data_IF_201829867938
#
_entry.id   IF_201829867938
#
_cell.length_a   1.000
_cell.length_b   1.000
_cell.length_c   1.000
_cell.angle_alpha   90.00
_cell.angle_beta   90.00
_cell.angle_gamma   90.00
#
_symmetry.space_group_name_H-M   'P 1'
#
loop_
_entity.id
_entity.type
_entity.pdbx_description
1 polymer ?
#
# COMPACT_ATOMS: atom_id res chain seq x y z
N UNK A 1 34.35 57.55 34.67
CA UNK A 1 33.07 58.23 34.15
C UNK A 1 32.01 57.70 34.18
N UNK A 2 31.22 57.81 35.37
CA UNK A 2 29.88 56.74 36.20
C UNK A 2 28.89 57.46 35.02
N UNK A 3 27.95 56.52 34.83
CA UNK A 3 26.46 57.29 34.60
C UNK A 3 25.63 55.75 34.48
N UNK A 4 25.36 55.77 36.09
CA UNK A 4 23.93 55.25 36.48
C UNK A 4 22.81 55.53 36.11
N UNK A 5 21.79 54.71 35.32
CA UNK A 5 20.44 55.24 35.23
C UNK A 5 19.42 54.10 35.66
N UNK A 6 18.57 54.67 37.01
CA UNK A 6 18.10 53.55 37.39
C UNK A 6 16.43 53.76 37.08
N UNK A 7 15.26 52.93 37.02
CA UNK A 7 14.06 52.85 37.77
C UNK A 7 13.38 52.30 36.82
N UNK A 8 12.94 51.07 36.87
CA UNK A 8 11.72 50.64 37.62
C UNK A 8 10.42 50.53 36.71
N UNK A 9 9.43 49.84 36.60
CA UNK A 9 8.85 48.80 37.38
C UNK A 9 7.51 48.23 36.57
N UNK A 10 7.48 46.58 36.29
CA UNK A 10 6.29 45.84 35.68
C UNK A 10 5.07 46.68 35.36
N UNK A 11 4.80 45.86 33.99
CA UNK A 11 2.99 45.41 34.08
C UNK A 11 3.03 44.50 33.24
N UNK A 12 2.19 43.54 33.87
CA UNK A 12 1.87 41.97 33.70
C UNK A 12 0.78 42.62 32.32
N UNK A 13 1.31 41.36 31.13
CA UNK A 13 -0.26 41.31 30.99
C UNK A 13 -0.19 39.73 30.01
N UNK A 14 -0.14 38.66 30.73
CA UNK A 14 -0.63 37.43 30.18
C UNK A 14 -1.49 37.84 29.21
N UNK A 15 -1.07 36.60 27.80
CA UNK A 15 -1.81 36.64 26.93
C UNK A 15 -1.64 34.87 26.58
N UNK A 16 -2.44 34.01 27.33
CA UNK A 16 -2.64 32.71 26.82
C UNK A 16 -3.12 32.39 25.74
N UNK A 17 -2.13 32.14 24.74
CA UNK A 17 -2.09 31.17 23.08
C UNK A 17 -2.33 29.94 23.56
N UNK A 18 -3.47 29.87 24.45
CA UNK A 18 -3.82 28.17 24.13
C UNK A 18 -3.92 27.55 22.69
N UNK A 19 -2.52 26.65 22.07
CA UNK A 19 -3.00 26.38 20.98
C UNK A 19 -4.01 24.67 21.50
N UNK A 20 -5.02 25.17 20.77
CA UNK A 20 -6.10 24.08 21.02
C UNK A 20 -5.36 22.92 21.10
N UNK A 21 -5.63 21.59 22.09
CA UNK A 21 -4.41 20.49 21.30
C UNK A 21 -5.28 19.82 20.06
N UNK A 22 -3.72 19.92 19.17
CA UNK A 22 -3.65 19.13 17.97
C UNK A 22 -4.23 17.64 18.30
N UNK A 23 -5.34 17.61 18.17
CA UNK A 23 -5.80 16.06 18.21
C UNK A 23 -4.58 15.04 17.72
N UNK A 24 -4.03 14.39 18.42
CA UNK A 24 -2.74 13.54 17.98
C UNK A 24 -3.82 12.16 18.18
N UNK A 25 -4.25 12.33 16.71
CA UNK A 25 -4.64 11.07 16.30
C UNK A 25 -3.42 10.52 15.57
N UNK A 26 -2.85 9.77 16.46
CA UNK A 26 -1.93 8.79 16.52
C UNK A 26 -2.49 8.13 15.46
N UNK A 27 -2.58 7.72 14.23
CA UNK A 27 -2.29 6.53 13.30
C UNK A 27 -1.69 5.14 14.03
N UNK A 28 -2.44 4.53 14.67
CA UNK A 28 -1.89 3.39 15.34
C UNK A 28 -1.00 2.58 14.31
N UNK A 29 0.24 2.59 15.08
CA UNK A 29 1.26 1.53 14.65
C UNK A 29 0.64 0.17 13.26
N UNK A 30 -0.27 -0.10 13.63
CA UNK A 30 -1.33 -0.81 13.39
C UNK A 30 -1.37 -1.03 11.81
N UNK A 31 -1.52 0.09 11.29
CA UNK A 31 -1.99 0.56 9.91
C UNK A 31 -1.17 -0.61 8.99
N UNK A 32 0.17 -1.09 9.14
CA UNK A 32 1.45 -1.27 8.24
C UNK A 32 0.77 -2.75 8.19
N UNK A 33 0.50 -2.99 7.05
CA UNK A 33 0.41 -4.43 6.32
C UNK A 33 1.52 -5.30 6.47
N UNK A 34 1.37 -6.40 6.87
CA UNK A 34 2.54 -7.46 6.95
C UNK A 34 2.76 -7.96 5.39
N UNK A 35 4.03 -7.99 5.32
CA UNK A 35 3.85 -8.75 3.74
C UNK A 35 4.07 -9.85 3.85
N UNK A 36 3.49 -11.04 4.68
CA UNK A 36 4.03 -12.55 5.02
C UNK A 36 2.52 -13.17 3.87
N UNK A 37 3.46 -13.99 2.97
CA UNK A 37 2.66 -15.09 2.65
C UNK A 37 2.72 -16.10 2.77
N UNK A 38 2.12 -17.41 4.02
CA UNK A 38 2.96 -18.52 3.98
C UNK A 38 2.88 -18.98 2.81
N UNK A 39 1.76 -18.93 1.55
CA UNK A 39 1.99 -20.02 0.41
C UNK A 39 3.62 -19.60 -0.03
N UNK A 40 4.01 -18.24 -0.01
CA UNK A 40 5.23 -18.16 -0.77
C UNK A 40 6.84 -19.83 -1.02
N UNK A 41 6.49 -20.55 0.21
CA UNK A 41 7.44 -21.79 0.24
C UNK A 41 7.16 -22.42 -0.92
N UNK A 42 5.65 -22.48 -1.91
CA UNK A 42 5.04 -23.72 -2.48
C UNK A 42 5.11 -22.88 -3.73
N UNK A 43 5.07 -21.80 -4.18
CA UNK A 43 4.87 -21.13 -5.43
C UNK A 43 6.16 -20.30 -6.01
N UNK A 44 6.60 -20.73 -6.82
CA UNK A 44 8.12 -19.54 -7.46
C UNK A 44 7.20 -18.02 -8.22
N UNK A 45 5.61 -18.71 -8.70
CA UNK A 45 5.02 -17.16 -8.77
C UNK A 45 5.49 -15.54 -8.38
N UNK A 46 5.98 -15.64 -6.88
CA UNK A 46 5.86 -14.58 -6.37
C UNK A 46 7.20 -13.90 -7.00
N UNK A 47 8.28 -14.68 -7.32
CA UNK A 47 9.88 -14.21 -7.78
C UNK A 47 9.78 -14.46 -9.04
N UNK A 48 9.23 -13.65 -10.08
CA UNK A 48 8.65 -13.72 -11.57
C UNK A 48 9.39 -12.40 -11.92
N UNK A 49 10.05 -12.34 -12.36
CA UNK A 49 10.60 -10.79 -12.61
C UNK A 49 9.95 -9.92 -13.20
N UNK A 50 9.12 -10.74 -14.49
CA UNK A 50 8.44 -9.96 -15.41
C UNK A 50 7.36 -9.22 -14.28
N UNK A 51 6.74 -7.74 -14.92
CA UNK A 51 5.96 -6.96 -13.96
C UNK A 51 4.42 -7.25 -15.16
N UNK A 52 3.48 -7.49 -14.96
CA UNK A 52 1.98 -7.10 -15.23
C UNK A 52 1.66 -5.44 -16.55
N UNK A 53 0.82 -5.82 -17.12
CA UNK A 53 0.12 -4.67 -17.29
C UNK A 53 -0.62 -3.58 -15.76
N UNK A 54 -0.56 -2.23 -15.93
CA UNK A 54 -1.11 -1.96 -14.98
C UNK A 54 -2.61 -1.57 -15.22
N UNK A 55 -3.01 -2.14 -14.28
CA UNK A 55 -4.43 -1.83 -14.08
C UNK A 55 -5.02 -1.11 -13.62
N UNK A 56 -4.79 -0.52 -12.18
CA UNK A 56 -5.21 0.68 -11.50
C UNK A 56 -4.26 1.22 -10.95
N UNK A 57 -4.31 2.21 -10.43
CA UNK A 57 -3.14 3.12 -9.72
C UNK A 57 -3.35 2.97 -8.48
N UNK A 58 -4.41 2.55 -7.72
CA UNK A 58 -5.13 2.44 -6.32
C UNK A 58 -4.84 1.12 -6.29
N UNK A 59 -4.70 0.35 -4.74
CA UNK A 59 -5.02 -0.62 -4.42
C UNK A 59 -6.15 -0.84 -3.99
N UNK A 60 -6.98 -2.52 -3.90
CA UNK A 60 -8.10 -2.87 -3.32
C UNK A 60 -8.06 -3.67 -1.92
N UNK A 61 -8.68 -3.17 -1.20
CA UNK A 61 -8.91 -4.03 0.13
C UNK A 61 -9.72 -5.02 -0.01
N UNK A 62 -9.08 -5.91 0.70
CA UNK A 62 -10.16 -7.57 0.62
C UNK A 62 -10.32 -8.13 2.08
N UNK A 63 -11.24 -7.78 2.56
CA UNK A 63 -11.59 -8.56 4.07
C UNK A 63 -11.46 -10.27 4.04
N UNK A 64 -9.95 -10.99 4.17
CA UNK A 64 -9.62 -12.06 3.85
C UNK A 64 -10.32 -13.10 5.39
N UNK A 65 -10.52 -14.16 4.81
CA UNK A 65 -10.58 -15.26 5.57
C UNK A 65 -9.42 -16.19 5.99
N UNK A 66 -9.16 -16.46 7.13
CA UNK A 66 -8.09 -17.69 7.38
C UNK A 66 -8.47 -19.02 6.55
N UNK A 67 -7.43 -19.21 6.38
CA UNK A 67 -7.72 -20.70 5.45
C UNK A 67 -8.28 -20.50 4.24
N UNK A 68 -8.75 -19.64 3.85
CA UNK A 68 -9.13 -19.27 2.38
C UNK A 68 -8.30 -18.94 1.29
N UNK A 69 -8.08 -19.54 0.32
CA UNK A 69 -7.30 -19.09 -0.83
C UNK A 69 -7.31 -17.60 -1.86
N UNK A 70 -6.80 -17.06 -1.93
CA UNK A 70 -6.74 -16.09 -2.82
C UNK A 70 -5.55 -16.60 -3.90
N UNK A 71 -6.46 -15.60 -5.61
CA UNK A 71 -5.35 -16.30 -6.27
C UNK A 71 -5.24 -14.93 -6.95
N UNK A 72 -4.10 -14.21 -6.35
CA UNK A 72 -4.04 -12.34 -7.02
C UNK A 72 -3.68 -12.50 -8.53
N UNK A 73 -4.05 -11.77 -8.96
CA UNK A 73 -3.70 -11.68 -10.49
C UNK A 73 -2.54 -10.75 -10.98
N UNK A 74 -1.15 -11.88 -11.13
CA UNK A 74 0.04 -10.99 -11.40
C UNK A 74 0.07 -10.15 -12.95
N UNK A 75 -0.79 -10.66 -13.89
CA UNK A 75 -0.56 -10.63 -15.19
C UNK A 75 -1.12 -8.76 -15.40
N UNK A 76 -2.72 -8.58 -15.16
CA UNK A 76 -2.56 -7.49 -15.14
C UNK A 76 -4.07 -7.65 -15.90
N UNK A 77 -4.36 -8.33 -16.57
CA UNK A 77 -5.51 -8.91 -17.56
C UNK A 77 -7.24 -9.32 -17.04
N UNK A 78 -6.83 -9.76 -15.79
CA UNK A 78 -8.24 -10.29 -15.30
C UNK A 78 -9.42 -9.50 -15.49
N UNK A 79 -10.18 -9.52 -15.82
CA UNK A 79 -11.75 -8.93 -15.73
C UNK A 79 -12.38 -9.15 -13.95
N UNK A 80 -11.79 -9.92 -13.27
CA UNK A 80 -12.08 -9.91 -11.67
C UNK A 80 -11.08 -9.00 -11.04
N UNK A 81 -10.10 -8.42 -10.90
CA UNK A 81 -9.37 -8.03 -10.31
C UNK A 81 -9.82 -7.41 -8.98
N UNK A 82 -9.14 -7.96 -7.70
CA UNK A 82 -7.49 -7.77 -7.79
C UNK A 82 -6.99 -9.30 -7.97
N UNK A 83 -8.30 -10.35 -7.70
CA UNK A 83 -8.05 -11.57 -8.58
C UNK A 83 -7.98 -12.29 -9.84
N UNK A 84 -7.70 -13.37 -9.89
CA UNK A 84 -7.01 -13.82 -11.13
C UNK A 84 -8.64 -14.85 -11.59
N UNK A 85 -9.02 -14.60 -13.08
CA UNK A 85 -10.49 -14.94 -13.84
C UNK A 85 -9.55 -16.22 -14.62
N UNK A 86 -7.87 -16.52 -15.32
CA UNK A 86 -7.98 -17.45 -15.74
C UNK A 86 -7.40 -16.53 -17.41
N UNK A 87 -7.24 -15.08 -17.14
CA UNK A 87 -7.15 -14.74 -18.65
C UNK A 87 -5.66 -14.91 -19.09
N UNK A 88 -4.99 -15.30 -17.96
CA UNK A 88 -2.89 -15.14 -18.48
C UNK A 88 -2.84 -16.60 -19.07
N UNK A 89 -4.01 -17.58 -19.07
CA UNK A 89 -3.76 -18.40 -20.18
C UNK A 89 -4.22 -18.44 -21.56
N UNK A 90 -4.35 -17.40 -21.70
CA UNK A 90 -5.22 -17.02 -22.99
C UNK A 90 -3.83 -17.23 -23.98
N UNK A 91 -3.80 -18.04 -25.19
CA UNK A 91 -2.70 -18.38 -26.11
C UNK A 91 -2.60 -16.87 -26.95
N UNK A 92 -3.07 -16.41 -27.23
CA UNK A 92 -2.77 -14.90 -27.97
C UNK A 92 -2.56 -13.86 -27.62
N UNK A 93 -2.72 -13.78 -26.03
CA UNK A 93 -2.10 -13.00 -25.17
C UNK A 93 -0.10 -12.58 -25.18
N UNK A 94 0.39 -13.89 -25.13
CA UNK A 94 1.92 -14.68 -24.65
C UNK A 94 1.86 -13.87 -22.74
N UNK A 95 1.12 -14.31 -22.20
CA UNK A 95 1.70 -13.71 -21.00
C UNK A 95 2.43 -14.88 -19.84
N UNK A 96 3.62 -14.23 -19.44
CA UNK A 96 4.38 -15.21 -18.93
C UNK A 96 4.36 -15.59 -17.40
N UNK A 97 3.18 -14.48 -16.75
CA UNK A 97 3.03 -14.19 -15.32
C UNK A 97 1.92 -14.91 -14.95
N UNK A 98 2.20 -16.03 -13.95
CA UNK A 98 1.04 -16.94 -13.19
C UNK A 98 0.76 -16.22 -11.85
N UNK A 99 -1.08 -16.80 -11.52
CA UNK A 99 -1.63 -15.81 -10.58
C UNK A 99 -0.77 -15.82 -9.07
N UNK A 100 -0.58 -15.34 -7.75
CA UNK A 100 0.16 -15.81 -6.85
C UNK A 100 -0.88 -15.92 -5.93
N UNK A 101 -0.53 -17.30 -5.27
CA UNK A 101 -1.27 -17.89 -4.22
C UNK A 101 -1.54 -17.26 -3.09
N UNK A 102 -2.47 -16.99 -2.48
CA UNK A 102 -1.83 -16.34 -1.52
C UNK A 102 -3.14 -17.10 -0.35
N UNK A 103 -2.71 -17.15 1.26
CA UNK A 103 -3.35 -18.58 2.02
C UNK A 103 -3.57 -17.24 3.36
N UNK A 104 -4.82 -16.95 3.78
CA UNK A 104 -4.67 -15.72 4.54
C UNK A 104 -4.25 -17.35 5.93
N UNK A 105 -3.60 -16.29 7.00
CA UNK A 105 -3.17 -16.59 7.97
C UNK A 105 -4.47 -16.45 9.15
N UNK A 106 -4.92 -15.41 9.38
CA UNK A 106 -5.98 -14.86 10.37
C UNK A 106 -7.10 -13.91 9.59
N UNK A 107 -8.22 -14.08 9.72
CA UNK A 107 -9.27 -13.04 9.20
C UNK A 107 -8.94 -11.51 9.51
N UNK A 108 -8.30 -10.78 8.09
CA UNK A 108 -7.88 -9.50 8.44
C UNK A 108 -8.53 -8.74 7.18
N UNK A 109 -7.83 -7.32 7.15
CA UNK A 109 -7.59 -6.78 5.85
C UNK A 109 -6.39 -6.64 5.09
N UNK A 110 -6.66 -7.04 4.11
CA UNK A 110 -5.08 -6.82 2.92
C UNK A 110 -5.50 -6.06 1.64
N UNK A 111 -4.66 -5.26 1.64
CA UNK A 111 -4.41 -4.50 0.64
C UNK A 111 -3.60 -5.35 -0.48
N UNK A 112 -3.84 -5.75 -1.77
CA UNK A 112 -4.03 -6.07 -2.82
C UNK A 112 -3.48 -5.22 -3.68
N UNK A 113 -2.12 -5.17 -4.26
CA UNK A 113 -1.73 -4.68 -5.56
C UNK A 113 -2.28 -4.76 -7.04
N UNK A 114 -3.22 -3.41 -7.89
CA UNK A 114 -3.88 -3.18 -9.19
C UNK A 114 -2.82 -2.78 -9.46
N UNK A 115 -1.42 -1.99 -9.86
CA UNK A 115 -0.75 -1.50 -10.44
C UNK A 115 0.29 -2.88 -11.60
N UNK A 116 0.29 -3.86 -10.88
CA UNK A 116 1.61 -4.70 -10.94
C UNK A 116 2.78 -5.28 -10.77
N UNK A 117 3.36 -3.34 -10.28
CA UNK A 117 4.47 -2.93 -10.04
C UNK A 117 5.20 -3.20 -8.37
N UNK A 118 4.38 -4.11 -7.78
CA UNK A 118 4.67 -3.89 -6.46
C UNK A 118 6.22 -5.23 -6.97
N UNK A 119 7.02 -4.98 -5.74
CA UNK A 119 7.61 -6.09 -5.32
C UNK A 119 7.66 -6.83 -4.15
N UNK A 120 6.63 -6.34 -3.51
CA UNK A 120 6.00 -7.49 -2.56
C UNK A 120 4.95 -7.86 -2.63
N UNK A 121 4.71 -9.03 -3.62
CA UNK A 121 3.72 -9.65 -4.46
C UNK A 121 3.08 -10.45 -3.23
N UNK A 122 1.88 -10.91 -2.93
CA UNK A 122 0.79 -10.13 -4.03
C UNK A 122 0.12 -8.73 -3.37
N UNK A 123 0.72 -8.10 -2.46
CA UNK A 123 0.66 -7.06 -1.43
C UNK A 123 0.83 -5.37 -2.30
N UNK A 124 -0.05 -4.40 -1.94
CA UNK A 124 0.80 -3.01 -2.04
C UNK A 124 1.85 -2.58 -1.00
N UNK A 125 3.26 -2.59 -2.00
CA UNK A 125 3.84 -1.96 -1.24
C UNK A 125 4.22 -0.33 -0.92
N UNK A 126 3.46 0.14 -2.03
CA UNK A 126 3.27 1.42 -2.54
C UNK A 126 4.05 2.19 -3.61
N UNK A 127 4.73 1.10 -4.15
CA UNK A 127 5.32 1.08 -5.95
C UNK A 127 4.12 1.83 -6.85
N UNK A 128 2.93 1.73 -6.31
CA UNK A 128 2.15 2.43 -7.46
C UNK A 128 2.28 3.57 -7.20
N UNK A 129 2.81 4.76 -5.79
CA UNK A 129 3.04 5.94 -6.48
C UNK A 129 3.85 6.74 -6.93
N UNK A 130 4.51 5.15 -7.64
CA UNK A 130 6.07 6.07 -8.51
C UNK A 130 5.78 6.78 -9.68
N UNK A 131 6.68 8.10 -9.91
CA UNK A 131 6.29 8.59 -11.25
C UNK A 131 5.70 7.76 -12.91
N UNK A 132 6.54 6.62 -13.05
CA UNK A 132 6.28 5.88 -13.91
C UNK A 132 4.73 5.29 -13.88
N UNK A 133 4.90 4.81 -12.72
CA UNK A 133 3.35 4.21 -12.70
C UNK A 133 2.15 5.57 -12.74
N UNK A 134 2.69 6.65 -12.28
CA UNK A 134 1.61 7.32 -12.71
C UNK A 134 1.39 7.87 -14.05
N UNK A 135 2.55 8.40 -14.60
CA UNK A 135 2.58 8.13 -16.06
C UNK A 135 1.94 7.73 -17.14
N UNK A 136 2.02 5.84 -16.63
CA UNK A 136 1.50 5.25 -17.41
C UNK A 136 -0.03 5.68 -17.43
N UNK A 137 -0.51 4.87 -19.00
CA UNK A 137 -2.11 4.98 -19.01
C UNK A 137 -2.52 3.52 -18.59
N UNK A 138 -4.06 3.89 -18.07
CA UNK A 138 -4.65 2.66 -17.37
C UNK A 138 -4.76 1.84 -18.42
N UNK A 139 -4.45 0.32 -18.05
CA UNK A 139 -4.88 -0.60 -19.43
C UNK A 139 -6.18 -1.14 -19.18
N UNK A 140 -7.32 -0.62 -19.40
CA UNK A 140 -8.69 -0.96 -19.52
C UNK A 140 -8.82 -2.58 -21.01
#
# INVERSE_FOLDING_TARGET
MLSARVAMVQVLRSLSSSTPAACKFRLPEEAKQEFSNPAAKYTTAQDIPEKGKIYDKKPFMIEVKKGKTYMWCACGHSQKQPLCDGSHRNPFKAIQQRPVKYVADADKEVWFCMCKQTDHRPFCDGSHKHPDVQAAVRGH
#
